data_IF_703569314752
#
_entry.id   IF_703569314752
#
_cell.length_a   1.000
_cell.length_b   1.000
_cell.length_c   1.000
_cell.angle_alpha   90.00
_cell.angle_beta   90.00
_cell.angle_gamma   90.00
#
_symmetry.space_group_name_H-M   'P 1'
#
loop_
_entity.id
_entity.type
_entity.pdbx_description
1 polymer ?
#
# COMPACT_ATOMS: atom_id res chain seq x y z
N UNK A 1 -22.77 9.80 -8.07
CA UNK A 1 -21.66 9.19 -8.93
C UNK A 1 -21.81 10.46 -10.30
N UNK A 2 -22.46 10.76 -10.86
CA UNK A 2 -22.71 11.52 -12.22
C UNK A 2 -22.22 13.06 -11.81
N UNK A 3 -22.72 13.83 -10.84
CA UNK A 3 -22.74 15.29 -10.44
C UNK A 3 -20.92 14.87 -10.02
N UNK A 4 -21.06 13.89 -8.85
CA UNK A 4 -19.11 13.44 -8.77
C UNK A 4 -18.17 13.73 -9.45
N UNK A 5 -18.32 12.81 -10.92
CA UNK A 5 -17.40 12.73 -11.72
C UNK A 5 -17.44 14.13 -12.25
N UNK A 6 -18.27 14.93 -13.15
CA UNK A 6 -18.43 16.07 -13.29
C UNK A 6 -17.75 17.29 -12.92
N UNK A 7 -17.72 17.13 -11.47
CA UNK A 7 -17.30 18.24 -10.64
C UNK A 7 -15.72 18.13 -10.55
N UNK A 8 -14.97 16.87 -11.26
CA UNK A 8 -13.64 16.91 -11.00
C UNK A 8 -13.04 17.41 -11.89
N UNK A 9 -12.15 18.74 -11.37
CA UNK A 9 -11.30 19.17 -12.70
C UNK A 9 -10.08 18.15 -13.61
N UNK A 10 -10.14 18.91 -14.84
CA UNK A 10 -9.70 17.64 -16.33
C UNK A 10 -10.20 16.54 -16.66
N UNK A 11 -11.29 16.20 -15.82
CA UNK A 11 -12.41 15.53 -16.92
C UNK A 11 -13.34 16.16 -17.54
N UNK A 12 -13.09 15.31 -19.05
CA UNK A 12 -14.52 16.27 -19.77
C UNK A 12 -15.84 15.82 -19.24
N UNK A 13 -16.52 17.00 -19.31
CA UNK A 13 -18.10 16.79 -18.81
C UNK A 13 -18.89 16.22 -19.60
N UNK A 14 -19.33 15.10 -19.14
CA UNK A 14 -20.24 14.47 -19.99
C UNK A 14 -21.74 14.94 -20.31
N UNK A 15 -22.91 14.90 -21.15
CA UNK A 15 -24.32 14.93 -20.66
C UNK A 15 -24.74 13.85 -20.16
N UNK A 16 -25.84 13.94 -19.57
CA UNK A 16 -26.85 12.75 -18.63
C UNK A 16 -26.85 11.95 -19.32
N UNK A 17 -27.49 11.69 -21.11
CA UNK A 17 -27.40 11.08 -21.81
C UNK A 17 -26.17 10.21 -22.06
N UNK A 18 -25.30 11.00 -22.39
CA UNK A 18 -24.06 10.09 -22.61
C UNK A 18 -23.40 9.69 -21.38
N UNK A 19 -23.28 10.03 -20.01
CA UNK A 19 -23.18 9.53 -18.84
C UNK A 19 -24.02 7.88 -18.67
N UNK A 20 -25.75 8.25 -18.89
CA UNK A 20 -26.80 7.12 -18.38
C UNK A 20 -26.31 5.38 -19.36
N UNK A 21 -25.65 6.08 -20.70
CA UNK A 21 -25.04 4.98 -21.59
C UNK A 21 -23.38 4.41 -21.51
N UNK A 22 -22.59 4.87 -20.73
CA UNK A 22 -21.79 4.53 -20.32
C UNK A 22 -22.31 3.49 -18.77
N UNK A 23 -23.09 4.16 -18.05
CA UNK A 23 -23.44 3.33 -16.69
C UNK A 23 -24.50 1.93 -17.24
N UNK A 24 -25.09 1.99 -18.33
CA UNK A 24 -25.36 0.95 -18.80
C UNK A 24 -24.45 -0.24 -19.29
N UNK A 25 -23.98 0.05 -20.15
CA UNK A 25 -22.54 -0.74 -20.15
C UNK A 25 -21.57 -0.88 -19.01
N UNK A 26 -21.11 -0.15 -18.38
CA UNK A 26 -21.01 -0.79 -17.07
C UNK A 26 -21.85 -2.00 -16.03
N UNK A 27 -22.95 -1.72 -16.48
CA UNK A 27 -23.76 -2.38 -15.60
C UNK A 27 -24.37 -3.80 -16.32
N UNK A 28 -24.06 -3.77 -17.50
CA UNK A 28 -24.15 -5.24 -18.30
C UNK A 28 -22.33 -5.56 -18.33
N UNK A 29 -21.45 -5.41 -17.95
CA UNK A 29 -20.23 -5.76 -18.07
C UNK A 29 -20.19 -6.69 -16.26
N UNK A 30 -20.59 -5.71 -15.55
CA UNK A 30 -21.09 -6.57 -14.18
C UNK A 30 -21.86 -7.64 -13.90
N UNK A 31 -22.84 -7.48 -14.88
CA UNK A 31 -23.72 -8.35 -14.92
C UNK A 31 -23.03 -9.57 -15.49
N UNK A 32 -22.54 -9.39 -16.23
CA UNK A 32 -21.82 -10.33 -16.64
C UNK A 32 -20.50 -11.12 -16.48
N UNK A 33 -19.95 -10.46 -15.24
CA UNK A 33 -18.81 -10.82 -14.55
C UNK A 33 -19.55 -12.22 -13.50
N UNK A 34 -20.64 -11.34 -12.54
CA UNK A 34 -21.44 -12.70 -11.78
C UNK A 34 -22.25 -13.45 -12.44
N UNK A 35 -22.68 -13.63 -13.90
CA UNK A 35 -23.25 -14.82 -14.79
C UNK A 35 -22.05 -15.25 -14.64
N UNK A 36 -20.54 -15.07 -14.94
CA UNK A 36 -19.34 -15.92 -15.04
C UNK A 36 -18.72 -16.61 -13.61
N UNK A 37 -19.51 -16.33 -12.71
CA UNK A 37 -19.08 -16.61 -11.25
C UNK A 37 -17.83 -16.03 -10.37
N UNK A 38 -17.80 -14.37 -11.33
CA UNK A 38 -16.10 -14.06 -10.55
C UNK A 38 -16.88 -13.42 -9.18
N UNK A 39 -17.33 -13.36 -8.87
CA UNK A 39 -17.90 -12.73 -7.19
C UNK A 39 -18.17 -13.56 -6.36
N UNK A 40 -17.72 -15.33 -6.64
CA UNK A 40 -17.87 -16.33 -5.86
C UNK A 40 -16.58 -17.16 -5.67
N UNK A 41 -15.15 -16.35 -6.61
CA UNK A 41 -13.59 -16.75 -6.44
C UNK A 41 -13.26 -16.47 -4.59
N UNK A 42 -12.54 -17.32 -4.18
CA UNK A 42 -11.99 -17.08 -3.12
C UNK A 42 -10.84 -15.89 -3.37
N UNK A 43 -10.34 -15.28 -3.90
CA UNK A 43 -9.75 -13.83 -4.12
C UNK A 43 -10.55 -13.26 -4.24
N UNK A 44 -11.34 -12.97 -5.13
CA UNK A 44 -12.75 -12.10 -4.78
C UNK A 44 -13.04 -11.53 -3.64
N UNK A 45 -13.47 -12.41 -2.81
CA UNK A 45 -13.96 -12.31 -1.32
C UNK A 45 -13.09 -12.06 -0.65
N UNK A 46 -11.98 -12.43 -0.06
CA UNK A 46 -10.77 -12.37 0.46
C UNK A 46 -10.37 -10.53 0.42
N UNK A 47 -10.47 -10.02 -1.13
CA UNK A 47 -9.82 -8.41 -1.44
C UNK A 47 -11.46 -7.82 -0.88
N UNK A 48 -12.71 -8.21 -1.49
CA UNK A 48 -13.54 -7.22 -0.77
C UNK A 48 -13.77 -7.51 0.63
N UNK A 49 -13.32 -8.38 1.57
CA UNK A 49 -13.83 -8.22 2.85
C UNK A 49 -12.78 -8.11 3.43
N UNK A 50 -11.14 -7.32 2.48
CA UNK A 50 -9.99 -6.84 2.86
C UNK A 50 -10.21 -4.80 2.95
N UNK A 51 -11.35 -5.09 2.23
CA UNK A 51 -11.71 -3.35 1.77
C UNK A 51 -12.72 -3.45 2.71
N UNK A 52 -13.18 -3.49 3.27
CA UNK A 52 -14.81 -3.71 4.04
C UNK A 52 -13.93 -3.37 5.42
N UNK A 53 -13.16 -4.18 6.01
CA UNK A 53 -12.66 -4.10 7.19
C UNK A 53 -11.59 -3.02 7.05
N UNK A 54 -11.35 -2.67 6.07
CA UNK A 54 -10.58 -0.91 5.96
C UNK A 54 -11.80 0.23 6.21
N UNK A 55 -12.63 0.21 5.25
CA UNK A 55 -13.79 1.36 5.05
C UNK A 55 -14.50 1.29 6.54
N UNK A 56 -14.37 0.38 7.33
CA UNK A 56 -15.14 -0.26 8.60
C UNK A 56 -14.44 0.64 9.42
N UNK A 57 -13.02 1.04 9.58
CA UNK A 57 -13.01 1.61 10.71
C UNK A 57 -13.19 3.03 11.23
N UNK A 58 -13.21 3.45 10.35
CA UNK A 58 -13.71 4.96 11.09
C UNK A 58 -14.99 5.24 11.23
N UNK A 59 -16.32 3.63 11.31
CA UNK A 59 -17.40 3.39 11.75
C UNK A 59 -17.17 2.89 13.43
N UNK A 60 -16.18 1.90 13.84
CA UNK A 60 -16.00 1.32 14.47
C UNK A 60 -14.95 2.19 15.65
N UNK A 61 -15.01 3.29 15.82
CA UNK A 61 -14.00 4.03 16.60
C UNK A 61 -15.02 5.22 16.83
N UNK A 62 -14.88 6.05 18.07
CA UNK A 62 -15.25 7.50 18.09
C UNK A 62 -14.25 8.51 17.86
N UNK A 63 -14.21 9.12 16.87
CA UNK A 63 -12.63 9.62 16.40
C UNK A 63 -12.47 10.85 17.63
N UNK A 64 -13.87 11.47 17.63
CA UNK A 64 -13.86 13.17 18.32
C UNK A 64 -13.44 12.62 19.65
N UNK A 65 -13.83 11.34 20.48
CA UNK A 65 -13.37 10.95 21.56
C UNK A 65 -12.11 10.55 21.50
N UNK A 66 -11.67 10.34 20.86
CA UNK A 66 -10.12 9.50 20.54
C UNK A 66 -9.41 10.70 20.49
N UNK A 67 -9.76 11.87 19.71
CA UNK A 67 -8.52 13.01 19.65
C UNK A 67 -8.89 14.06 21.06
N UNK A 68 -10.23 14.35 21.24
CA UNK A 68 -10.19 14.72 23.03
C UNK A 68 -9.16 13.81 23.65
N UNK A 69 -9.63 13.06 24.05
CA UNK A 69 -8.44 11.91 24.75
C UNK A 69 -6.89 11.96 25.00
N UNK A 70 -6.72 12.39 23.34
CA UNK A 70 -5.11 12.58 22.88
C UNK A 70 -4.83 14.37 23.28
N UNK A 71 -5.81 15.18 22.97
CA UNK A 71 -5.82 16.41 23.57
C UNK A 71 -5.28 16.46 25.18
N UNK A 72 -6.18 15.88 26.08
CA UNK A 72 -5.52 15.66 27.25
C UNK A 72 -4.76 15.36 28.03
N UNK A 73 -4.16 14.29 27.16
CA UNK A 73 -2.88 13.44 26.94
C UNK A 73 -1.83 14.77 26.54
N UNK A 74 -1.66 15.10 25.78
CA UNK A 74 -0.76 16.46 25.60
C UNK A 74 -0.94 17.52 25.93
N UNK A 75 -1.74 18.15 26.82
CA UNK A 75 -2.00 18.89 27.52
C UNK A 75 -1.41 18.91 28.97
N UNK A 76 -1.52 17.63 29.18
CA UNK A 76 -0.83 17.00 30.39
C UNK A 76 0.81 16.54 30.73
N UNK A 77 1.32 16.65 29.31
CA UNK A 77 2.61 16.28 28.98
C UNK A 77 2.83 17.96 29.17
N UNK A 78 2.37 18.74 28.40
CA UNK A 78 2.98 20.01 28.45
C UNK A 78 3.19 20.53 29.63
N UNK A 79 1.78 20.13 30.85
CA UNK A 79 1.64 21.03 32.07
C UNK A 79 2.85 20.56 32.99
N UNK A 80 3.26 18.95 32.80
CA UNK A 80 4.07 18.61 33.52
C UNK A 80 5.84 18.55 33.29
N UNK A 81 5.71 19.30 32.01
CA UNK A 81 7.31 19.65 31.64
C UNK A 81 7.61 18.39 31.14
N UNK A 82 6.68 17.82 30.61
CA UNK A 82 7.27 15.92 30.46
C UNK A 82 6.87 15.89 28.70
N UNK A 83 6.79 17.48 27.93
CA UNK A 83 6.76 17.64 26.44
C UNK A 83 7.74 17.37 25.77
N UNK A 84 7.48 16.89 24.56
CA UNK A 84 8.78 16.65 23.63
C UNK A 84 9.83 15.40 23.97
N UNK A 85 11.09 15.62 23.35
CA UNK A 85 11.85 14.34 23.62
C UNK A 85 12.66 15.10 24.47
N UNK A 86 13.31 13.76 25.10
CA UNK A 86 15.18 13.95 26.23
C UNK A 86 15.71 12.85 25.73
N UNK A 87 17.00 13.10 25.13
CA UNK A 87 18.50 12.60 25.09
C UNK A 87 19.00 11.92 26.07
N UNK A 88 18.78 11.15 26.77
CA UNK A 88 19.68 10.61 28.08
C UNK A 88 20.66 9.66 27.56
N UNK A 89 21.66 9.76 28.95
CA UNK A 89 22.59 8.18 28.84
C UNK A 89 22.53 7.99 30.27
N UNK A 90 22.49 6.50 30.44
CA UNK A 90 22.64 6.21 31.57
C UNK A 90 23.61 4.77 31.91
N UNK A 91 23.43 4.60 33.46
CA UNK A 91 24.35 3.45 33.78
C UNK A 91 23.33 2.52 34.29
N UNK A 92 23.04 1.98 33.87
CA UNK A 92 21.86 0.42 34.09
C UNK A 92 22.78 -0.83 34.19
N UNK A 93 22.19 -1.49 35.19
CA UNK A 93 22.40 -3.00 35.69
C UNK A 93 20.93 -3.85 35.02
N UNK A 94 21.41 -4.49 34.52
CA UNK A 94 20.19 -5.33 33.86
C UNK A 94 20.07 -6.24 35.28
N UNK A 95 18.82 -5.92 35.82
CA UNK A 95 18.11 -7.72 36.84
C UNK A 95 17.33 -8.16 35.97
N UNK A 96 17.34 -9.70 35.90
CA UNK A 96 15.67 -10.86 36.29
C UNK A 96 15.02 -10.44 36.67
N UNK A 97 13.78 -10.79 36.31
CA UNK A 97 12.40 -10.71 37.10
C UNK A 97 12.59 -11.09 38.90
N UNK A 98 13.15 -12.40 38.70
CA UNK A 98 13.12 -13.03 39.48
C UNK A 98 14.86 -13.28 39.86
N UNK A 99 15.32 -12.41 41.14
CA UNK A 99 16.72 -12.18 41.77
C UNK A 99 16.52 -12.70 43.47
N UNK A 100 18.00 -12.91 43.42
CA UNK A 100 17.94 -13.44 44.67
C UNK A 100 18.33 -11.73 45.55
N UNK A 101 17.35 -11.57 46.96
CA UNK A 101 17.52 -10.66 48.01
C UNK A 101 19.29 -9.72 48.03
N UNK A 102 20.29 -11.45 48.22
CA UNK A 102 21.08 -10.95 48.12
C UNK A 102 22.58 -10.48 46.76
N UNK A 103 21.39 -10.48 45.36
CA UNK A 103 22.09 -9.67 44.09
C UNK A 103 21.47 -8.69 44.08
N UNK A 104 20.27 -8.37 44.49
CA UNK A 104 19.40 -7.18 44.35
C UNK A 104 19.42 -5.98 45.29
N UNK A 105 20.16 -6.13 46.67
CA UNK A 105 21.27 -5.83 47.40
C UNK A 105 22.33 -4.95 47.18
N UNK A 106 23.12 -6.09 46.50
CA UNK A 106 24.95 -5.77 45.78
C UNK A 106 24.70 -4.88 44.39
N UNK A 107 23.16 -5.03 44.16
CA UNK A 107 23.45 -3.71 42.66
C UNK A 107 23.02 -2.85 43.59
N UNK A 108 22.13 -2.49 43.88
CA UNK A 108 21.24 -1.39 44.81
C UNK A 108 22.82 -0.57 45.44
N UNK A 109 23.23 -1.00 46.66
CA UNK A 109 24.38 -0.80 46.98
C UNK A 109 26.11 -0.21 46.24
N UNK A 110 26.17 -0.77 45.13
CA UNK A 110 26.89 -0.24 43.85
C UNK A 110 25.96 1.11 43.51
N UNK A 111 24.94 0.93 43.07
CA UNK A 111 23.78 2.37 42.39
C UNK A 111 24.71 3.39 43.03
N UNK A 112 24.22 2.55 44.38
CA UNK A 112 24.04 4.14 45.25
C UNK A 112 25.73 5.14 45.94
N UNK A 113 26.65 3.76 45.50
CA UNK A 113 27.97 4.30 46.03
C UNK A 113 28.55 4.78 44.42
N UNK A 114 27.73 4.76 43.31
CA UNK A 114 27.94 5.07 41.80
C UNK A 114 27.74 6.35 42.33
N UNK A 115 26.37 6.55 42.45
CA UNK A 115 25.71 8.32 42.59
C UNK A 115 26.58 9.16 43.80
N UNK A 116 26.70 8.69 44.87
CA UNK A 116 27.55 9.14 45.66
C UNK A 116 28.56 9.67 45.31
N UNK A 117 29.69 8.86 44.70
CA UNK A 117 30.95 9.70 44.08
C UNK A 117 30.82 10.15 42.80
N UNK A 118 29.62 10.15 41.94
CA UNK A 118 29.18 11.18 40.83
C UNK A 118 28.61 12.84 41.25
N UNK A 119 28.24 12.80 42.53
CA UNK A 119 27.60 13.81 43.20
C UNK A 119 28.68 14.79 43.79
N UNK A 120 30.02 13.78 44.61
CA UNK A 120 30.66 14.53 45.14
C UNK A 120 32.21 14.77 44.34
N UNK A 121 31.59 14.60 43.20
CA UNK A 121 32.80 15.08 42.04
C UNK A 121 33.72 14.03 41.75
N UNK A 122 34.07 12.52 42.66
CA UNK A 122 35.02 11.79 42.48
C UNK A 122 34.59 10.73 41.32
N UNK A 123 33.98 10.91 40.09
CA UNK A 123 33.70 10.05 39.04
C UNK A 123 32.84 10.89 38.04
N UNK A 124 33.29 10.24 37.18
CA UNK A 124 32.61 10.95 35.74
C UNK A 124 31.45 10.31 35.30
N UNK A 125 30.19 10.85 34.70
CA UNK A 125 29.31 9.78 34.44
C UNK A 125 29.48 9.19 33.15
N UNK A 126 30.19 9.87 31.94
CA UNK A 126 30.48 9.08 30.59
C UNK A 126 31.59 8.00 31.12
N UNK A 127 32.59 7.91 31.61
CA UNK A 127 33.84 7.37 32.65
C UNK A 127 32.74 5.59 32.85
N UNK A 128 31.67 6.42 34.09
CA UNK A 128 30.90 5.15 34.42
C UNK A 128 30.03 4.45 33.90
N UNK A 129 29.57 5.35 32.70
CA UNK A 129 28.71 4.45 31.64
C UNK A 129 29.74 3.95 31.16
N UNK A 130 30.86 4.06 30.70
CA UNK A 130 31.94 3.13 29.71
C UNK A 130 32.62 1.42 30.64
N UNK A 131 32.28 2.20 31.59
CA UNK A 131 33.03 0.67 32.79
C UNK A 131 31.95 -0.04 33.51
N UNK A 132 30.35 0.48 33.45
CA UNK A 132 29.59 -0.20 34.78
C UNK A 132 28.43 -0.02 33.82
N UNK A 133 28.03 0.48 33.42
CA UNK A 133 26.54 -0.04 32.15
C UNK A 133 26.98 -0.75 31.35
N UNK A 134 25.57 -1.43 30.95
CA UNK A 134 25.31 -2.79 30.49
C UNK A 134 25.15 -2.12 29.05
N UNK A 135 24.54 -0.54 28.72
CA UNK A 135 24.17 -0.24 27.59
C UNK A 135 25.09 1.17 27.65
N UNK A 136 25.50 1.55 26.52
CA UNK A 136 26.58 2.02 26.56
C UNK A 136 26.31 3.66 25.77
N UNK A 137 25.01 3.43 25.06
CA UNK A 137 24.58 4.49 24.11
C UNK A 137 23.75 5.13 24.75
N UNK A 138 23.83 6.38 24.54
CA UNK A 138 22.79 7.58 24.60
C UNK A 138 21.47 7.16 23.50
N UNK A 139 20.17 7.85 24.08
CA UNK A 139 19.23 7.39 23.42
C UNK A 139 17.90 8.78 23.29
N UNK A 140 16.77 8.95 22.86
CA UNK A 140 16.26 9.78 22.71
C UNK A 140 14.68 9.26 23.17
N UNK A 141 14.26 9.74 24.66
CA UNK A 141 12.82 8.99 25.17
C UNK A 141 11.98 9.82 25.06
N UNK A 142 10.83 9.90 24.70
CA UNK A 142 9.41 10.08 24.05
C UNK A 142 8.22 9.41 25.08
N UNK A 143 7.89 10.54 25.21
CA UNK A 143 6.32 10.18 26.78
C UNK A 143 5.77 9.00 25.67
N UNK A 144 5.32 7.86 26.45
CA UNK A 144 4.85 6.37 26.46
C UNK A 144 5.47 5.61 25.78
N UNK A 145 6.94 5.68 25.55
CA UNK A 145 7.60 4.76 25.01
C UNK A 145 8.31 3.89 25.81
N UNK A 146 8.32 3.93 27.53
CA UNK A 146 9.45 3.73 28.38
C UNK A 146 8.75 3.18 29.48
N UNK A 147 8.80 2.25 29.96
CA UNK A 147 8.04 1.74 32.01
C UNK A 147 8.34 3.14 32.23
N UNK A 148 6.80 3.44 32.61
CA UNK A 148 6.37 4.87 33.94
C UNK A 148 7.09 5.29 34.82
N UNK A 149 8.06 4.32 35.60
CA UNK A 149 9.33 4.84 36.32
C UNK A 149 10.35 4.81 36.19
N UNK A 150 10.33 4.64 34.50
CA UNK A 150 11.67 5.17 33.76
C UNK A 150 11.16 6.44 33.27
N UNK A 151 10.27 6.86 32.64
CA UNK A 151 9.71 8.12 32.23
C UNK A 151 9.40 8.91 33.31
N UNK A 152 8.94 8.72 34.21
CA UNK A 152 8.89 9.93 35.26
C UNK A 152 10.05 10.31 35.82
N UNK A 153 10.76 9.36 36.11
CA UNK A 153 12.29 10.24 36.78
C UNK A 153 12.81 10.68 35.32
N UNK A 154 12.85 10.45 34.56
CA UNK A 154 13.79 11.34 33.47
C UNK A 154 13.09 12.58 32.51
N UNK A 155 12.01 12.78 32.36
CA UNK A 155 11.19 13.93 32.36
C UNK A 155 10.93 14.78 33.32
N UNK A 156 11.13 14.56 34.66
CA UNK A 156 11.47 15.09 35.86
C UNK A 156 12.86 16.48 35.79
N UNK A 157 13.54 15.44 35.13
CA UNK A 157 15.30 16.06 35.18
C UNK A 157 15.70 17.52 34.23
N UNK A 158 16.50 17.95 34.89
CA UNK A 158 16.84 19.13 34.41
C UNK A 158 17.93 18.80 32.96
N UNK A 159 18.19 19.74 32.08
CA UNK A 159 19.63 19.30 31.45
C UNK A 159 20.63 19.28 32.03
N UNK A 160 21.50 18.40 32.02
CA UNK A 160 22.57 18.31 32.88
C UNK A 160 22.34 17.64 34.02
N UNK A 161 21.15 17.41 34.30
CA UNK A 161 21.41 16.59 36.24
C UNK A 161 21.01 15.39 35.88
N UNK A 162 21.56 14.69 36.92
CA UNK A 162 21.87 13.36 37.47
C UNK A 162 20.84 12.59 38.60
N UNK A 163 19.63 11.42 38.41
CA UNK A 163 18.88 11.03 38.55
C UNK A 163 19.28 10.47 40.21
N UNK A 164 18.51 10.14 41.28
CA UNK A 164 19.02 9.20 42.07
C UNK A 164 18.93 7.87 41.17
N UNK A 165 19.57 6.56 41.70
CA UNK A 165 19.30 5.07 41.32
C UNK A 165 18.15 5.13 41.68
N UNK A 166 17.07 4.31 40.44
CA UNK A 166 15.46 3.95 40.63
C UNK A 166 15.32 2.21 39.53
N UNK A 167 14.17 1.75 40.02
CA UNK A 167 14.26 0.62 39.61
C UNK A 167 13.38 0.78 38.30
N UNK A 168 13.31 -0.50 37.42
CA UNK A 168 12.39 -0.44 36.37
C UNK A 168 12.33 -1.64 36.24
N UNK A 169 11.40 -2.15 35.45
CA UNK A 169 11.17 -3.54 35.23
C UNK A 169 11.92 -4.48 34.65
N UNK A 170 13.47 -3.99 34.10
CA UNK A 170 14.47 -4.50 33.11
C UNK A 170 15.43 -4.03 34.09
N UNK A 171 15.35 -3.51 35.36
CA UNK A 171 16.54 -3.79 36.52
C UNK A 171 16.97 -2.27 36.68
N UNK A 172 18.31 -1.46 37.78
CA UNK A 172 18.33 -0.34 37.87
C UNK A 172 18.98 0.51 37.77
N UNK A 173 18.83 2.01 37.56
CA UNK A 173 19.07 3.06 36.43
C UNK A 173 19.78 4.26 37.26
N UNK A 174 20.98 5.24 36.72
CA UNK A 174 21.38 6.04 37.29
C UNK A 174 20.79 6.69 36.00
N UNK A 175 20.19 7.69 35.62
CA UNK A 175 20.32 8.75 34.12
C UNK A 175 20.61 9.82 34.58
N UNK A 176 21.49 10.59 33.16
CA UNK A 176 22.37 11.64 32.85
C UNK A 176 21.22 12.56 31.54
N UNK A 177 20.62 13.42 31.80
CA UNK A 177 19.64 14.29 31.02
C UNK A 177 20.35 15.36 30.17
N UNK A 178 20.80 14.70 28.87
CA UNK A 178 21.72 15.61 28.27
C UNK A 178 21.02 16.67 27.44
N UNK A 179 19.91 16.32 26.65
CA UNK A 179 19.54 17.55 25.68
C UNK A 179 17.64 17.12 25.71
N UNK A 180 16.84 18.37 25.56
CA UNK A 180 15.48 18.38 25.28
C UNK A 180 15.37 18.56 23.88
N UNK A 181 14.21 18.50 23.29
CA UNK A 181 13.86 18.38 21.93
C UNK A 181 11.96 19.31 22.79
N UNK A 182 11.96 20.22 22.62
CA UNK A 182 9.86 20.69 22.81
C UNK A 182 9.32 19.88 21.86
N UNK A 183 8.31 20.15 22.11
CA UNK A 183 7.23 18.99 21.76
C UNK A 183 6.95 20.05 20.84
N UNK A 184 6.53 19.23 19.21
CA UNK A 184 5.62 19.93 18.11
C UNK A 184 3.97 20.31 18.43
N UNK A 185 3.38 20.95 17.97
CA UNK A 185 1.85 21.34 17.58
C UNK A 185 1.34 19.89 17.56
N UNK A 186 0.06 20.35 18.67
CA UNK A 186 -0.61 18.85 18.69
C UNK A 186 -1.00 18.06 17.44
N UNK A 187 -1.28 19.10 16.66
CA UNK A 187 -1.73 18.29 15.30
C UNK A 187 -0.84 17.59 14.39
N UNK A 188 0.35 18.11 14.84
CA UNK A 188 1.53 16.71 14.20
C UNK A 188 2.38 15.91 14.94
N UNK A 189 1.65 16.02 16.12
CA UNK A 189 1.95 14.28 17.07
C UNK A 189 0.48 13.68 17.55
N UNK A 190 -0.54 14.36 17.21
CA UNK A 190 -2.26 13.60 17.71
C UNK A 190 -1.89 12.18 17.66
N UNK A 191 -1.69 11.53 15.77
CA UNK A 191 -1.66 10.43 15.61
C UNK A 191 -0.80 9.42 16.34
N UNK A 192 0.08 10.09 16.66
CA UNK A 192 1.22 9.85 17.67
C UNK A 192 0.86 9.39 19.11
N UNK A 193 0.45 10.15 19.79
CA UNK A 193 -0.50 10.05 20.87
C UNK A 193 -1.14 8.94 20.85
N UNK A 194 -2.11 9.02 20.06
CA UNK A 194 -3.22 7.80 19.92
C UNK A 194 -3.15 7.00 19.64
N UNK A 195 -1.85 6.56 18.46
CA UNK A 195 -1.08 5.14 18.16
C UNK A 195 -0.50 5.08 19.91
N UNK A 196 0.25 5.42 20.79
CA UNK A 196 0.89 5.47 21.97
C UNK A 196 0.01 4.78 22.72
N UNK A 197 -1.60 5.62 22.88
CA UNK A 197 -2.10 5.41 24.03
C UNK A 197 -2.71 3.76 23.84
N UNK A 198 -3.19 3.73 22.57
CA UNK A 198 -3.73 2.21 22.30
C UNK A 198 -2.90 1.13 22.64
N UNK A 199 -1.39 1.16 22.66
CA UNK A 199 -0.27 0.45 22.75
C UNK A 199 -0.17 0.36 24.21
N UNK A 200 -0.45 0.81 25.13
CA UNK A 200 -0.41 1.09 26.13
C UNK A 200 -0.85 0.57 27.35
N UNK A 201 -2.66 0.89 26.81
CA UNK A 201 -3.78 0.62 27.74
C UNK A 201 -4.22 -0.43 26.65
N UNK A 202 -4.23 -0.84 25.48
CA UNK A 202 -4.55 -2.20 25.13
C UNK A 202 -5.66 -1.71 24.19
N UNK A 203 -6.14 -0.48 23.96
CA UNK A 203 -7.18 0.03 23.30
C UNK A 203 -7.24 1.48 23.57
N UNK A 204 -8.13 1.66 21.89
CA UNK A 204 -8.33 3.42 21.89
C UNK A 204 -9.60 3.70 23.04
N UNK A 205 -9.27 4.90 23.64
CA UNK A 205 -10.83 5.69 24.13
C UNK A 205 -12.16 5.66 23.50
N UNK A 206 -12.15 6.28 22.20
CA UNK A 206 -12.64 6.48 20.92
C UNK A 206 -13.73 5.21 20.98
N UNK A 207 -13.02 3.87 20.98
CA UNK A 207 -13.67 2.14 20.72
C UNK A 207 -14.21 2.05 21.79
N UNK A 208 -13.46 2.35 23.49
CA UNK A 208 -14.13 1.73 24.64
C UNK A 208 -15.83 2.40 24.40
N UNK A 209 -15.84 4.39 24.14
CA UNK A 209 -16.84 5.07 24.63
C UNK A 209 -17.81 4.82 23.08
N UNK A 210 -17.56 4.33 21.87
CA UNK A 210 -18.47 3.54 20.87
C UNK A 210 -19.20 2.56 21.39
N UNK A 211 -18.57 1.39 22.15
CA UNK A 211 -18.95 0.29 22.69
C UNK A 211 -19.98 0.60 23.85
N UNK A 212 -19.63 1.39 24.67
CA UNK A 212 -20.93 1.77 25.67
C UNK A 212 -22.03 2.43 24.94
N UNK A 213 -22.23 3.29 23.97
CA UNK A 213 -22.60 3.77 22.53
C UNK A 213 -23.49 2.60 22.47
N UNK A 214 -22.91 1.63 21.87
CA UNK A 214 -23.64 0.88 20.83
C UNK A 214 -23.83 -0.38 22.13
N UNK A 215 -23.63 -0.53 23.34
CA UNK A 215 -24.61 -1.56 24.07
C UNK A 215 -25.72 -1.25 24.63
N UNK A 216 -25.86 0.28 24.63
CA UNK A 216 -27.45 0.89 25.26
C UNK A 216 -28.10 0.88 23.58
N UNK A 217 -27.66 1.03 22.74
CA UNK A 217 -28.37 1.23 21.01
C UNK A 217 -28.62 -0.49 21.17
N UNK A 218 -28.20 -1.49 21.20
CA UNK A 218 -28.38 -3.05 21.34
C UNK A 218 -28.88 -3.64 22.37
N UNK A 219 -29.34 -2.89 23.65
CA UNK A 219 -29.79 -3.33 24.76
C UNK A 219 -29.21 -4.64 25.23
N UNK A 220 -27.94 -4.40 25.61
CA UNK A 220 -27.03 -5.52 26.43
C UNK A 220 -27.26 -5.54 27.86
N UNK A 221 -27.43 -6.89 27.90
CA UNK A 221 -27.94 -7.36 29.14
C UNK A 221 -26.75 -8.57 29.76
N UNK A 222 -26.28 -8.06 30.64
CA UNK A 222 -25.10 -8.89 31.26
C UNK A 222 -26.18 -10.36 31.99
N UNK A 223 -25.97 -11.59 32.22
CA UNK A 223 -26.18 -12.48 32.61
C UNK A 223 -25.52 -12.45 34.21
N UNK A 224 -25.76 -11.83 35.14
CA UNK A 224 -25.17 -12.27 36.39
C UNK A 224 -24.68 -13.40 36.52
N UNK A 225 -25.73 -14.76 36.47
CA UNK A 225 -25.46 -15.87 37.37
C UNK A 225 -24.43 -16.57 36.64
N UNK A 226 -24.26 -16.11 35.04
CA UNK A 226 -23.22 -17.00 34.35
C UNK A 226 -21.87 -15.98 34.55
N UNK A 227 -21.97 -14.74 34.42
CA UNK A 227 -20.76 -13.92 34.70
C UNK A 227 -20.20 -14.34 36.12
N UNK A 228 -20.99 -13.94 37.41
CA UNK A 228 -20.16 -15.02 38.54
C UNK A 228 -19.57 -16.07 38.09
N UNK A 229 -20.45 -17.13 38.01
CA UNK A 229 -19.73 -18.45 37.72
C UNK A 229 -18.40 -18.30 36.97
N UNK A 230 -18.46 -17.70 35.61
CA UNK A 230 -17.16 -17.38 35.21
C UNK A 230 -15.72 -16.94 35.72
N UNK A 231 -16.40 -15.61 36.63
CA UNK A 231 -15.40 -15.19 37.31
C UNK A 231 -14.84 -16.05 38.77
N UNK A 232 -15.78 -17.03 38.94
CA UNK A 232 -15.61 -17.74 40.76
C UNK A 232 -14.43 -18.96 39.70
N UNK A 233 -15.20 -19.52 38.68
CA UNK A 233 -14.30 -20.92 38.71
C UNK A 233 -13.54 -20.68 37.40
N UNK A 234 -13.13 -19.92 36.35
CA UNK A 234 -12.87 -19.50 35.27
C UNK A 234 -13.49 -20.16 33.79
N UNK A 235 -14.63 -20.89 33.91
CA UNK A 235 -15.13 -21.45 33.08
C UNK A 235 -16.68 -21.68 33.00
N UNK A 236 -17.56 -22.03 32.47
CA UNK A 236 -18.65 -21.87 32.12
C UNK A 236 -19.18 -22.12 30.96
N UNK A 237 -20.52 -22.91 30.22
CA UNK A 237 -21.54 -23.33 29.66
C UNK A 237 -22.39 -21.57 29.43
N UNK A 238 -22.86 -21.51 30.69
CA UNK A 238 -24.14 -20.36 31.01
C UNK A 238 -23.70 -19.51 29.72
N UNK A 239 -25.01 -19.05 29.70
CA UNK A 239 -25.19 -18.02 28.77
C UNK A 239 -24.30 -16.53 29.97
N UNK A 240 -23.75 -15.38 29.08
CA UNK A 240 -23.17 -14.33 29.78
C UNK A 240 -23.54 -13.06 29.65
N UNK A 241 -24.07 -13.25 28.61
CA UNK A 241 -24.59 -11.56 28.23
C UNK A 241 -25.77 -11.68 27.04
N UNK A 242 -26.80 -11.32 26.34
CA UNK A 242 -27.65 -10.88 25.13
C UNK A 242 -27.04 -9.42 24.91
N UNK A 243 -26.95 -9.19 23.51
CA UNK A 243 -27.00 -8.24 22.41
C UNK A 243 -28.07 -8.77 21.25
N UNK A 244 -28.96 -7.66 21.34
CA UNK A 244 -30.33 -7.08 20.51
C UNK A 244 -30.74 -8.71 20.35
N UNK A 245 -30.97 -9.45 21.54
CA UNK A 245 -31.69 -10.67 21.54
C UNK A 245 -30.57 -11.70 21.02
N UNK A 246 -29.41 -11.58 20.40
CA UNK A 246 -28.75 -13.05 20.46
C UNK A 246 -28.10 -12.95 21.56
N UNK A 247 -27.70 -14.47 21.89
CA UNK A 247 -26.95 -14.84 22.99
C UNK A 247 -25.56 -15.57 23.25
N UNK A 248 -24.83 -14.80 24.06
CA UNK A 248 -23.08 -15.10 24.12
C UNK A 248 -22.95 -15.51 25.49
N UNK A 249 -22.59 -17.08 24.84
CA UNK A 249 -21.92 -18.08 25.93
C UNK A 249 -21.03 -18.24 26.39
N UNK A 250 -20.90 -18.87 27.71
CA UNK A 250 -19.45 -19.47 28.20
C UNK A 250 -18.43 -20.13 27.33
N UNK A 251 -19.47 -20.87 26.23
CA UNK A 251 -18.25 -22.03 24.77
C UNK A 251 -17.68 -20.39 23.97
N UNK A 252 -19.31 -19.69 23.69
CA UNK A 252 -18.08 -18.93 22.78
C UNK A 252 -16.48 -18.13 23.13
N UNK A 253 -16.53 -17.61 24.84
CA UNK A 253 -15.96 -16.79 25.50
C UNK A 253 -14.53 -17.81 25.42
N UNK A 254 -15.08 -19.37 25.55
CA UNK A 254 -13.78 -19.90 25.24
C UNK A 254 -13.06 -20.12 24.60
N UNK A 255 -13.17 -19.96 23.52
CA UNK A 255 -12.68 -19.79 22.28
C UNK A 255 -11.97 -18.75 21.92
N UNK A 256 -12.35 -17.42 22.22
CA UNK A 256 -11.99 -16.37 22.38
C UNK A 256 -10.36 -16.18 23.19
N UNK A 257 -10.83 -16.58 24.87
CA UNK A 257 -10.15 -16.80 25.88
C UNK A 257 -8.94 -17.77 25.42
N UNK A 258 -8.89 -18.58 24.78
CA UNK A 258 -7.80 -19.63 24.31
C UNK A 258 -6.29 -18.84 23.40
N UNK A 259 -7.46 -17.94 22.64
CA UNK A 259 -6.29 -17.07 22.12
C UNK A 259 -5.94 -16.18 22.64
N UNK A 260 -6.01 -15.76 23.53
CA UNK A 260 -6.21 -14.23 24.44
C UNK A 260 -5.47 -14.92 25.76
N UNK A 261 -4.58 -14.50 25.89
CA UNK A 261 -4.10 -15.03 27.18
C UNK A 261 -3.44 -14.42 28.27
N UNK A 262 -4.70 -14.19 29.00
CA UNK A 262 -5.11 -12.98 29.90
C UNK A 262 -5.74 -13.28 31.35
N UNK A 263 -5.77 -12.23 32.18
CA UNK A 263 -6.62 -12.81 33.43
C UNK A 263 -8.46 -12.90 33.10
N UNK A 264 -9.16 -13.49 33.62
CA UNK A 264 -10.37 -13.93 32.92
C UNK A 264 -11.49 -12.88 33.37
N UNK A 265 -11.16 -11.80 34.32
CA UNK A 265 -11.61 -10.50 34.05
C UNK A 265 -11.68 -9.68 33.28
N UNK A 266 -10.39 -9.31 32.52
CA UNK A 266 -9.59 -8.72 31.40
C UNK A 266 -10.15 -9.49 29.65
N UNK A 267 -10.28 -11.24 29.84
CA UNK A 267 -10.78 -11.89 28.44
C UNK A 267 -12.37 -11.17 28.85
N UNK A 268 -13.32 -11.03 29.49
CA UNK A 268 -14.52 -10.83 29.31
C UNK A 268 -14.74 -9.67 29.36
N UNK A 269 -13.91 -8.61 29.78
CA UNK A 269 -13.94 -7.47 28.94
C UNK A 269 -13.76 -7.34 27.80
N UNK A 270 -12.74 -7.91 26.82
CA UNK A 270 -12.45 -8.29 25.54
C UNK A 270 -13.67 -8.92 24.47
N UNK A 271 -14.05 -9.96 25.39
CA UNK A 271 -14.85 -11.03 24.95
C UNK A 271 -16.00 -9.74 24.49
N UNK A 272 -16.78 -9.12 25.47
CA UNK A 272 -17.72 -8.10 25.37
C UNK A 272 -17.70 -7.24 24.21
N UNK A 273 -16.85 -6.23 24.24
CA UNK A 273 -16.27 -5.31 23.18
C UNK A 273 -15.73 -6.32 21.77
N UNK A 274 -15.42 -7.38 21.86
CA UNK A 274 -15.28 -7.86 20.11
C UNK A 274 -16.83 -8.01 19.67
N UNK A 275 -17.47 -8.40 20.71
CA UNK A 275 -18.64 -9.13 20.75
C UNK A 275 -19.53 -7.74 20.11
N UNK A 276 -19.43 -6.76 20.84
CA UNK A 276 -20.12 -5.72 20.41
C UNK A 276 -19.97 -5.00 18.97
N UNK A 277 -18.66 -5.02 18.80
CA UNK A 277 -17.91 -4.48 17.42
C UNK A 277 -18.42 -5.50 16.77
N UNK A 278 -18.21 -6.39 16.38
CA UNK A 278 -18.31 -7.45 15.71
C UNK A 278 -19.91 -7.52 14.95
N UNK A 279 -20.47 -7.30 15.95
CA UNK A 279 -21.99 -6.82 15.74
C UNK A 279 -22.11 -5.96 14.68
N UNK A 280 -21.81 -4.59 15.47
CA UNK A 280 -21.81 -3.25 14.61
C UNK A 280 -21.16 -3.47 13.11
N UNK A 281 -20.19 -4.50 13.24
CA UNK A 281 -19.60 -4.49 11.83
C UNK A 281 -20.36 -5.35 11.20
N UNK A 282 -21.15 -6.46 11.04
CA UNK A 282 -22.32 -7.37 10.50
C UNK A 282 -23.78 -6.37 9.75
N UNK A 283 -23.62 -5.11 10.60
CA UNK A 283 -25.15 -4.08 10.49
C UNK A 283 -24.40 -3.18 9.98
N UNK A 284 -23.05 -2.51 9.28
CA UNK A 284 -22.65 -1.47 8.97
C UNK A 284 -23.57 -1.07 7.90
N UNK A 285 -24.05 -1.76 6.30
CA UNK A 285 -24.18 -1.57 5.52
C UNK A 285 -26.09 -1.86 5.60
N UNK A 286 -26.73 -2.15 6.39
CA UNK A 286 -28.23 -1.84 6.90
C UNK A 286 -27.98 -0.33 7.61
N UNK A 287 -27.41 -0.22 8.64
CA UNK A 287 -27.22 0.98 9.01
C UNK A 287 -27.09 2.34 8.50
N UNK A 288 -25.48 2.60 7.45
CA UNK A 288 -24.84 3.26 6.73
C UNK A 288 -25.23 3.06 5.45
N UNK A 289 -26.44 3.60 4.61
CA UNK A 289 -26.39 3.90 3.26
C UNK A 289 -25.14 4.26 2.58
N UNK A 290 -24.49 4.87 2.78
CA UNK A 290 -23.23 5.76 2.53
C UNK A 290 -22.14 4.44 2.73
N UNK A 291 -22.09 3.67 3.63
CA UNK A 291 -20.97 2.91 3.93
C UNK A 291 -21.42 1.53 2.58
N UNK A 292 -22.69 1.04 2.28
CA UNK A 292 -23.59 0.30 1.77
C UNK A 292 -23.08 0.71 -0.26
N UNK A 293 -22.98 2.02 -0.28
CA UNK A 293 -22.59 2.47 -1.35
C UNK A 293 -21.48 2.60 -2.33
N UNK A 294 -20.83 2.95 -0.81
CA UNK A 294 -18.99 2.52 -1.48
C UNK A 294 -18.79 1.02 -1.36
N UNK A 295 -19.42 -0.16 -0.76
CA UNK A 295 -19.38 -1.38 -0.80
C UNK A 295 -19.30 -2.01 -2.18
N UNK A 296 -20.93 -1.13 -2.62
CA UNK A 296 -21.36 -1.36 -3.77
C UNK A 296 -20.56 -0.99 -5.21
N UNK A 297 -20.08 0.12 -5.20
CA UNK A 297 -19.16 0.56 -5.94
C UNK A 297 -17.93 -0.08 -6.15
N UNK A 298 -16.92 -0.26 -4.96
CA UNK A 298 -15.55 -1.24 -5.01
C UNK A 298 -16.49 -2.44 -5.49
N UNK A 299 -16.73 -3.18 -5.02
CA UNK A 299 -17.73 -4.71 -5.48
C UNK A 299 -17.51 -4.65 -7.14
N UNK A 300 -18.35 -3.60 -7.55
CA UNK A 300 -18.58 -3.51 -8.81
C UNK A 300 -17.38 -3.48 -10.06
N UNK A 301 -16.52 -1.92 -9.37
CA UNK A 301 -15.43 -2.20 -9.89
C UNK A 301 -14.37 -3.15 -10.36
N UNK A 302 -14.30 -4.10 -8.97
CA UNK A 302 -13.47 -5.10 -9.12
C UNK A 302 -14.11 -5.87 -9.82
N UNK A 303 -15.61 -6.49 -10.21
CA UNK A 303 -16.27 -7.02 -11.41
C UNK A 303 -15.88 -6.71 -12.54
N UNK A 304 -16.18 -5.46 -12.87
CA UNK A 304 -15.92 -4.97 -13.92
C UNK A 304 -14.14 -4.68 -14.34
N UNK A 305 -13.32 -4.58 -13.87
CA UNK A 305 -11.86 -5.10 -13.84
C UNK A 305 -11.37 -6.46 -14.53
N UNK A 306 -11.76 -7.20 -13.66
CA UNK A 306 -11.84 -8.69 -14.03
C UNK A 306 -12.43 -9.35 -14.94
N UNK A 307 -12.98 -9.11 -15.24
CA UNK A 307 -14.54 -9.14 -17.02
C UNK A 307 -13.43 -8.75 -17.35
N UNK A 308 -13.20 -7.60 -18.08
CA UNK A 308 -12.68 -6.72 -18.81
C UNK A 308 -11.59 -6.86 -19.02
N UNK A 309 -10.64 -7.40 -17.88
CA UNK A 309 -9.23 -8.04 -18.10
C UNK A 309 -9.19 -9.68 -19.10
N UNK A 310 -10.28 -10.87 -18.54
CA UNK A 310 -10.36 -11.66 -19.00
C UNK A 310 -11.31 -11.80 -19.90
N UNK A 311 -11.47 -10.79 -20.43
CA UNK A 311 -12.64 -10.85 -22.02
C UNK A 311 -11.46 -10.19 -22.95
N UNK A 312 -10.97 -9.23 -22.72
CA UNK A 312 -10.16 -8.17 -23.65
C UNK A 312 -8.84 -8.09 -23.37
N UNK A 313 -8.11 -7.35 -22.12
CA UNK A 313 -6.79 -7.04 -21.93
C UNK A 313 -5.66 -8.12 -22.01
N UNK A 314 -5.89 -9.33 -21.32
CA UNK A 314 -5.49 -10.56 -21.48
C UNK A 314 -4.70 -10.98 -22.75
N UNK A 315 -6.44 -11.10 -23.13
CA UNK A 315 -6.45 -12.13 -24.81
C UNK A 315 -5.54 -11.13 -25.46
N UNK A 316 -5.97 -9.96 -25.66
CA UNK A 316 -5.58 -9.55 -26.69
C UNK A 316 -4.13 -9.28 -27.24
N UNK A 317 -3.27 -8.86 -26.55
CA UNK A 317 -1.68 -9.49 -26.50
C UNK A 317 -1.17 -10.00 -27.05
N UNK A 318 -1.92 -11.70 -27.02
CA UNK A 318 -1.47 -12.81 -27.82
C UNK A 318 -2.47 -12.98 -28.82
N UNK A 319 -3.06 -12.55 -29.64
CA UNK A 319 -4.05 -12.78 -29.91
C UNK A 319 -3.70 -11.95 -31.86
N UNK A 320 -2.61 -12.55 -31.80
CA UNK A 320 -2.07 -12.68 -33.30
C UNK A 320 -2.61 -12.68 -34.64
N UNK A 321 -3.66 -13.66 -34.49
CA UNK A 321 -3.98 -13.41 -35.85
C UNK A 321 -5.17 -12.61 -35.65
N UNK A 322 -5.83 -12.36 -34.75
CA UNK A 322 -6.66 -11.27 -34.71
C UNK A 322 -6.22 -10.01 -34.98
N UNK A 323 -4.91 -9.76 -34.19
CA UNK A 323 -3.84 -8.42 -34.22
C UNK A 323 -4.11 -8.28 -36.02
N UNK A 324 -3.00 -9.38 -36.57
CA UNK A 324 -3.30 -8.71 -37.95
C UNK A 324 -4.30 -8.80 -38.98
N UNK A 325 -5.66 -9.53 -39.15
CA UNK A 325 -6.70 -9.62 -39.95
C UNK A 325 -7.33 -8.31 -39.20
N UNK A 326 -7.23 -7.65 -37.89
CA UNK A 326 -8.00 -5.98 -37.91
C UNK A 326 -6.71 -5.18 -38.22
N UNK A 327 -5.23 -5.58 -38.62
CA UNK A 327 -4.38 -4.34 -39.30
C UNK A 327 -4.89 -4.17 -40.65
N UNK A 328 -5.02 -5.42 -41.58
CA UNK A 328 -5.00 -5.83 -42.42
C UNK A 328 -6.53 -4.92 -43.11
N UNK A 329 -7.75 -5.21 -42.32
CA UNK A 329 -8.73 -4.28 -42.66
C UNK A 329 -8.74 -2.89 -42.40
N UNK A 330 -7.89 -2.59 -41.46
CA UNK A 330 -7.44 -0.71 -41.11
C UNK A 330 -6.32 -0.38 -41.33
N UNK A 331 -5.78 -0.98 -42.41
CA UNK A 331 -4.09 -0.52 -42.82
C UNK A 331 -3.87 0.69 -43.16
N UNK A 332 -5.33 1.23 -43.64
CA UNK A 332 -4.92 3.23 -44.51
C UNK A 332 -5.21 3.49 -42.73
N UNK A 333 -5.22 3.24 -41.80
CA UNK A 333 -5.56 4.33 -40.47
C UNK A 333 -4.14 4.52 -39.95
N UNK A 334 -3.30 3.56 -40.66
CA UNK A 334 -1.55 3.69 -39.76
C UNK A 334 -1.18 3.97 -40.55
N UNK A 335 -0.59 5.21 -39.97
CA UNK A 335 0.84 5.82 -41.29
C UNK A 335 1.45 6.82 -40.16
N UNK A 336 2.88 6.89 -40.62
CA UNK A 336 3.98 7.65 -39.85
C UNK A 336 3.81 8.99 -40.61
N UNK A 337 3.92 10.03 -39.45
CA UNK A 337 4.03 11.47 -40.09
C UNK A 337 5.08 12.01 -40.90
N UNK A 338 6.39 10.77 -40.46
CA UNK A 338 7.98 11.07 -41.69
C UNK A 338 7.77 9.70 -41.71
N UNK A 339 8.33 9.52 -42.91
CA UNK A 339 9.15 8.70 -43.44
C UNK A 339 10.06 7.87 -42.80
N UNK A 340 10.12 6.70 -42.52
CA UNK A 340 11.24 5.80 -41.71
C UNK A 340 12.14 5.15 -42.79
N UNK A 341 13.72 4.65 -42.10
CA UNK A 341 14.29 3.91 -43.07
C UNK A 341 13.99 2.47 -42.64
N UNK A 342 13.25 1.39 -43.08
CA UNK A 342 13.66 0.21 -43.17
C UNK A 342 14.76 -0.34 -43.74
N UNK A 343 16.10 -1.12 -42.89
CA UNK A 343 17.07 -2.04 -43.49
C UNK A 343 18.15 -2.36 -42.44
N UNK A 344 19.33 -2.26 -42.87
CA UNK A 344 20.32 -2.37 -41.87
C UNK A 344 21.05 -1.54 -41.99
N UNK A 345 21.75 -1.11 -41.01
CA UNK A 345 23.62 -0.28 -41.16
C UNK A 345 24.69 -0.87 -41.07
N UNK A 346 25.53 -1.28 -41.62
CA UNK A 346 26.47 -1.93 -42.19
C UNK A 346 27.60 -0.71 -41.58
N UNK A 347 28.53 -1.07 -40.33
CA UNK A 347 29.79 -0.31 -40.18
C UNK A 347 30.91 -1.23 -40.33
N UNK A 348 32.26 -1.22 -41.17
CA UNK A 348 32.91 -2.41 -41.68
C UNK A 348 34.40 -1.55 -41.37
N UNK A 349 35.56 -2.59 -40.98
CA UNK A 349 36.73 -1.83 -40.79
C UNK A 349 37.34 -1.76 -42.55
N UNK A 350 36.96 -2.16 -43.41
CA UNK A 350 37.18 -1.58 -44.83
C UNK A 350 35.97 -0.98 -45.77
N UNK A 351 36.37 -0.10 -46.77
CA UNK A 351 35.55 -0.11 -47.70
C UNK A 351 34.90 -1.32 -48.86
N UNK A 352 35.87 -2.54 -48.63
CA UNK A 352 35.69 -3.69 -49.62
C UNK A 352 35.20 -4.32 -48.99
N UNK A 353 35.10 -4.62 -47.86
CA UNK A 353 34.16 -5.13 -46.82
C UNK A 353 32.91 -4.98 -47.05
N UNK A 354 33.02 -3.56 -47.11
CA UNK A 354 31.11 -3.11 -46.74
C UNK A 354 30.51 -3.25 -47.89
N UNK A 355 31.11 -3.00 -49.21
CA UNK A 355 30.84 -3.62 -50.57
C UNK A 355 30.21 -4.85 -50.19
N UNK A 356 31.37 -5.91 -50.17
CA UNK A 356 30.57 -7.10 -49.76
C UNK A 356 29.83 -7.90 -48.68
N UNK A 357 29.40 -6.87 -47.82
CA UNK A 357 28.53 -7.14 -47.09
C UNK A 357 27.31 -6.89 -47.73
N UNK A 358 26.90 -5.78 -48.17
CA UNK A 358 26.08 -5.40 -48.87
C UNK A 358 25.59 -6.14 -49.84
N UNK A 359 26.62 -6.43 -50.93
CA UNK A 359 26.14 -7.47 -52.00
C UNK A 359 25.64 -8.76 -51.37
N UNK A 360 26.24 -9.15 -50.54
CA UNK A 360 25.49 -10.83 -50.25
C UNK A 360 24.31 -10.59 -48.99
N UNK A 361 24.47 -9.97 -48.32
CA UNK A 361 23.18 -9.55 -47.71
C UNK A 361 22.04 -9.00 -48.43
N UNK A 362 22.13 -8.47 -49.45
CA UNK A 362 20.69 -8.30 -51.17
C UNK A 362 20.63 -9.79 -51.90
N UNK A 363 21.26 -10.84 -51.19
CA UNK A 363 20.72 -11.85 -51.63
C UNK A 363 20.02 -12.69 -50.92
N UNK A 364 20.12 -12.53 -49.16
CA UNK A 364 19.31 -13.12 -48.40
C UNK A 364 17.96 -12.36 -48.46
N UNK A 365 17.12 -12.95 -47.72
CA UNK A 365 15.79 -12.57 -47.18
C UNK A 365 16.36 -11.27 -46.27
N UNK A 366 15.27 -10.32 -45.71
CA UNK A 366 15.45 -9.22 -44.69
C UNK A 366 15.83 -9.97 -43.60
N UNK A 367 14.65 -11.05 -42.88
CA UNK A 367 14.39 -11.30 -41.97
C UNK A 367 15.90 -12.00 -41.66
N UNK A 368 17.01 -12.32 -42.71
CA UNK A 368 18.04 -13.34 -42.22
C UNK A 368 20.09 -12.11 -42.13
N UNK A 369 19.47 -11.15 -42.29
CA UNK A 369 20.31 -10.26 -42.55
C UNK A 369 21.26 -9.72 -41.04
N UNK A 370 20.78 -9.77 -40.33
CA UNK A 370 21.48 -9.50 -39.02
C UNK A 370 22.10 -11.00 -38.54
N UNK A 371 21.35 -12.30 -38.67
CA UNK A 371 21.92 -13.52 -38.41
C UNK A 371 22.97 -13.95 -38.96
N UNK A 372 22.77 -13.49 -40.37
CA UNK A 372 24.07 -13.89 -41.33
C UNK A 372 25.27 -13.00 -41.20
N UNK A 373 25.51 -12.17 -40.48
CA UNK A 373 26.78 -11.31 -40.40
C UNK A 373 27.63 -11.82 -39.21
N UNK A 374 27.04 -13.14 -38.14
CA UNK A 374 28.45 -13.45 -37.60
C UNK A 374 28.86 -14.56 -38.24
N UNK A 375 28.44 -15.46 -38.66
CA UNK A 375 29.07 -16.42 -39.44
C UNK A 375 29.69 -16.08 -40.85
N UNK A 376 29.20 -15.33 -41.46
CA UNK A 376 30.19 -15.04 -42.58
C UNK A 376 31.23 -13.79 -42.49
N UNK A 377 31.32 -12.88 -41.56
CA UNK A 377 31.85 -11.58 -41.78
C UNK A 377 32.74 -11.61 -40.45
N UNK A 378 32.03 -11.86 -39.06
CA UNK A 378 32.72 -11.79 -37.87
C UNK A 378 33.02 -12.97 -37.25
N UNK A 379 33.37 -14.52 -38.14
CA UNK A 379 33.42 -15.70 -37.89
C UNK A 379 35.10 -16.21 -36.62
N UNK A 380 36.34 -15.18 -37.24
CA UNK A 380 37.16 -15.18 -36.31
C UNK A 380 37.51 -13.91 -35.50
N UNK A 381 37.13 -13.00 -36.17
CA UNK A 381 37.45 -10.94 -35.46
C UNK A 381 36.33 -10.50 -36.30
N UNK A 382 35.98 -9.57 -35.38
CA UNK A 382 35.17 -8.54 -35.80
C UNK A 382 35.42 -7.59 -36.47
N UNK A 383 34.70 -7.98 -37.71
CA UNK A 383 34.92 -6.99 -39.21
C UNK A 383 33.79 -5.84 -39.25
N UNK A 384 32.58 -6.55 -38.89
CA UNK A 384 31.42 -6.05 -39.24
C UNK A 384 30.67 -5.52 -38.16
N UNK A 385 30.03 -4.21 -37.91
CA UNK A 385 29.02 -4.08 -36.97
C UNK A 385 27.77 -3.75 -37.81
N UNK A 386 26.73 -4.14 -37.15
CA UNK A 386 26.00 -3.54 -37.94
C UNK A 386 24.39 -3.84 -37.01
N UNK A 387 23.13 -2.95 -37.62
CA UNK A 387 22.08 -2.28 -36.46
C UNK A 387 21.69 -2.41 -37.70
N UNK A 388 20.32 -3.60 -37.32
CA UNK A 388 18.96 -3.33 -38.49
C UNK A 388 17.67 -3.27 -37.54
N UNK A 389 16.97 -2.24 -38.07
CA UNK A 389 15.38 -2.51 -37.64
C UNK A 389 14.92 -1.09 -38.50
N UNK A 390 13.73 0.00 -37.70
CA UNK A 390 12.95 0.52 -38.67
C UNK A 390 13.49 2.24 -37.80
N UNK A 391 13.76 2.70 -38.62
CA UNK A 391 14.29 4.05 -38.36
C UNK A 391 13.84 5.35 -38.48
N UNK A 392 13.19 5.96 -37.47
CA UNK A 392 12.72 7.17 -37.52
C UNK A 392 13.94 8.13 -37.68
N UNK A 393 13.32 9.55 -38.28
CA UNK A 393 14.51 10.82 -37.62
C UNK A 393 14.66 10.81 -36.39
N UNK A 394 16.25 10.77 -35.73
CA UNK A 394 16.55 10.50 -34.60
C UNK A 394 17.15 9.30 -33.94
N UNK A 395 16.78 8.36 -34.59
CA UNK A 395 17.28 6.91 -34.08
C UNK A 395 18.29 6.64 -33.95
N UNK A 396 19.20 6.92 -35.04
CA UNK A 396 20.35 6.39 -35.67
C UNK A 396 20.98 7.75 -36.33
N UNK A 397 21.99 8.37 -35.96
CA UNK A 397 22.62 9.72 -36.42
C UNK A 397 23.70 8.82 -38.22
N UNK A 398 24.08 8.02 -38.26
CA UNK A 398 23.96 7.40 -39.59
C UNK A 398 23.11 7.73 -40.45
N UNK A 399 22.25 7.33 -40.18
CA UNK A 399 20.69 7.13 -40.65
C UNK A 399 20.55 8.42 -41.10
N UNK A 400 20.08 9.46 -39.93
CA UNK A 400 19.47 10.85 -39.99
C UNK A 400 20.65 11.73 -41.24
N UNK A 401 21.74 11.44 -41.47
CA UNK A 401 22.77 11.87 -42.32
C UNK A 401 22.88 11.82 -43.69
N UNK A 402 22.91 10.27 -43.81
CA UNK A 402 23.06 9.49 -45.01
C UNK A 402 21.52 9.82 -45.78
N UNK A 403 20.39 9.00 -45.13
CA UNK A 403 18.83 8.69 -45.58
C UNK A 403 18.20 10.39 -45.48
N UNK A 404 18.38 10.63 -43.98
CA UNK A 404 17.57 11.63 -44.17
C UNK A 404 18.03 13.08 -44.03
N UNK A 405 19.38 13.15 -44.53
CA UNK A 405 20.28 14.29 -44.89
C UNK A 405 20.15 15.60 -43.86
N UNK A 406 19.76 14.80 -42.34
CA UNK A 406 19.80 15.72 -41.09
C UNK A 406 20.80 15.32 -40.12
N UNK A 407 21.92 16.53 -40.05
CA UNK A 407 22.76 15.94 -38.99
C UNK A 407 24.51 16.01 -39.57
N UNK A 408 25.38 15.77 -39.19
CA UNK A 408 26.95 15.26 -39.48
C UNK A 408 27.28 14.04 -38.29
N UNK A 409 27.53 12.97 -38.79
CA UNK A 409 28.21 11.93 -37.56
C UNK A 409 29.87 11.91 -38.02
N UNK A 410 30.56 11.52 -37.05
CA UNK A 410 31.85 10.94 -37.17
C UNK A 410 32.21 9.29 -37.22
N UNK A 411 33.02 9.48 -38.14
CA UNK A 411 33.14 7.46 -38.56
C UNK A 411 33.14 6.97 -37.28
N UNK A 412 32.82 5.85 -37.29
CA UNK A 412 33.31 5.01 -36.24
C UNK A 412 34.66 4.38 -35.85
N UNK A 413 35.79 4.88 -35.16
CA UNK A 413 37.11 4.47 -34.83
C UNK A 413 37.46 2.94 -35.45
N UNK A 414 36.69 2.03 -34.94
CA UNK A 414 37.07 0.49 -35.29
C UNK A 414 36.28 0.32 -36.78
N UNK A 415 34.99 1.29 -36.81
CA UNK A 415 34.59 0.45 -38.21
C UNK A 415 34.32 1.88 -38.84
N UNK A 416 35.40 2.36 -39.73
CA UNK A 416 34.81 3.60 -40.27
C UNK A 416 34.09 4.10 -41.62
N UNK A 417 34.35 3.09 -42.32
CA UNK A 417 33.22 2.65 -43.31
C UNK A 417 32.24 2.20 -42.80
N UNK A 418 30.62 3.44 -43.08
CA UNK A 418 29.19 2.74 -42.93
C UNK A 418 28.19 2.88 -44.90
N UNK A 419 27.78 1.32 -44.68
CA UNK A 419 27.37 1.57 -45.89
C UNK A 419 25.53 0.74 -45.43
N UNK A 420 25.16 1.35 -46.58
CA UNK A 420 23.46 1.10 -45.78
C UNK A 420 22.26 -0.18 -46.78
N UNK A 421 21.76 -0.96 -46.62
CA UNK A 421 20.74 -1.45 -47.01
C UNK A 421 19.13 -2.05 -46.26
N UNK A 422 18.43 -1.38 -47.61
CA UNK A 422 17.25 -1.17 -47.00
C UNK A 422 16.61 0.18 -48.17
N UNK A 423 15.13 0.65 -47.42
CA UNK A 423 14.17 1.80 -48.31
C UNK A 423 13.68 2.70 -47.34
N UNK A 424 13.25 3.78 -47.93
CA UNK A 424 12.43 4.77 -47.32
C UNK A 424 10.92 4.41 -47.22
N UNK A 425 10.03 3.58 -46.32
CA UNK A 425 8.77 3.45 -46.19
C UNK A 425 7.76 4.59 -45.87
N UNK A 426 6.89 5.07 -46.29
CA UNK A 426 5.58 5.66 -45.42
C UNK A 426 4.69 5.40 -44.69
N UNK A 427 4.25 4.17 -44.63
CA UNK A 427 3.70 3.16 -43.31
C UNK A 427 3.88 2.18 -42.94
N UNK A 428 3.76 1.30 -42.09
CA UNK A 428 3.63 -0.09 -41.63
C UNK A 428 3.47 -0.73 -42.75
N UNK A 429 4.21 -2.12 -43.21
CA UNK A 429 4.13 -2.85 -44.05
C UNK A 429 3.63 -4.00 -43.08
N UNK A 430 3.44 -4.22 -41.50
CA UNK A 430 3.12 -5.54 -40.97
C UNK A 430 2.71 -4.71 -39.76
N UNK A 431 1.97 -5.48 -38.70
CA UNK A 431 0.99 -5.14 -37.65
C UNK A 431 2.76 -5.26 -36.95
N UNK A 432 3.52 -5.96 -36.46
CA UNK A 432 4.57 -5.71 -35.62
C UNK A 432 4.82 -4.18 -35.81
N UNK A 433 5.22 -3.30 -36.93
CA UNK A 433 5.52 -2.24 -37.00
C UNK A 433 4.83 -1.29 -36.24
N UNK A 434 3.61 -1.71 -35.57
CA UNK A 434 2.72 -0.23 -35.10
C UNK A 434 2.18 -1.30 -34.58
N UNK A 435 2.60 -2.29 -33.83
CA UNK A 435 2.06 -3.17 -32.49
C UNK A 435 2.02 -2.72 -31.34
N UNK A 436 2.55 -1.83 -30.43
CA UNK A 436 2.15 -0.72 -29.88
C UNK A 436 0.78 0.24 -29.54
N UNK A 437 0.20 0.57 -30.88
CA UNK A 437 -0.88 1.38 -31.45
C UNK A 437 -2.11 0.31 -31.48
N UNK A 438 -1.70 -0.65 -32.20
CA UNK A 438 -2.49 -1.52 -32.76
C UNK A 438 -3.76 -2.37 -31.62
N UNK A 439 -2.14 -2.71 -30.95
CA UNK A 439 -2.80 -3.41 -29.38
C UNK A 439 -4.59 -2.56 -28.86
N UNK A 440 -4.31 -1.27 -28.45
CA UNK A 440 -5.16 -0.70 -27.93
C UNK A 440 -6.50 0.06 -28.70
N UNK A 441 -5.80 -0.17 -30.40
CA UNK A 441 -7.09 -0.04 -31.34
C UNK A 441 -8.39 -1.45 -31.20
N UNK A 442 -7.15 -2.30 -31.53
CA UNK A 442 -8.09 -3.68 -31.77
C UNK A 442 -8.90 -3.90 -30.18
N UNK A 443 -8.28 -3.72 -28.73
CA UNK A 443 -9.09 -3.63 -27.49
C UNK A 443 -9.71 -3.08 -27.37
N UNK A 444 -10.25 -1.51 -28.17
CA UNK A 444 -11.24 -0.75 -28.22
C UNK A 444 -12.44 -1.64 -29.50
N UNK A 445 -11.59 -1.94 -30.31
CA UNK A 445 -12.65 -2.63 -31.11
C UNK A 445 -13.40 -4.08 -30.61
N UNK A 446 -12.97 -4.82 -29.81
CA UNK A 446 -13.23 -6.18 -29.35
C UNK A 446 -14.32 -5.45 -28.08
N UNK A 447 -13.91 -4.21 -27.31
CA UNK A 447 -14.94 -4.09 -26.37
C UNK A 447 -15.87 -3.18 -26.65
N UNK A 448 -16.29 -2.81 -28.00
CA UNK A 448 -17.08 -2.27 -28.83
C UNK A 448 -17.81 -3.50 -29.34
N UNK A 449 -17.72 -4.38 -29.54
CA UNK A 449 -18.46 -5.43 -30.20
C UNK A 449 -18.41 -6.50 -28.75
N UNK A 450 -18.26 -6.38 -28.15
CA UNK A 450 -18.86 -6.94 -26.58
C UNK A 450 -19.92 -6.33 -26.32
N UNK A 451 -19.90 -5.03 -26.27
CA UNK A 451 -20.80 -4.28 -25.68
C UNK A 451 -21.90 -4.63 -26.14
N UNK A 452 -21.10 -4.61 -27.63
CA UNK A 452 -22.65 -4.63 -28.87
C UNK A 452 -23.73 -6.03 -28.36
N UNK A 453 -22.94 -7.32 -28.04
CA UNK A 453 -22.82 -8.35 -27.71
C UNK A 453 -23.69 -8.38 -26.29
N UNK A 454 -23.59 -8.32 -25.57
CA UNK A 454 -24.38 -7.81 -24.48
C UNK A 454 -25.39 -7.08 -24.24
N UNK A 455 -25.64 -5.82 -24.89
CA UNK A 455 -26.76 -4.77 -25.08
C UNK A 455 -27.89 -6.01 -25.54
N UNK A 456 -27.40 -6.40 -26.78
CA UNK A 456 -28.42 -7.24 -27.73
C UNK A 456 -29.10 -8.84 -26.75
N UNK A 457 -28.41 -9.03 -25.95
CA UNK A 457 -29.02 -10.58 -24.94
C UNK A 457 -29.75 -10.06 -23.98
N UNK A 458 -29.49 -8.52 -23.50
CA UNK A 458 -29.92 -7.95 -22.10
C UNK A 458 -31.06 -7.49 -22.08
N UNK A 459 -32.50 -7.35 -21.58
CA UNK A 459 -33.22 -6.42 -21.66
C UNK A 459 -32.76 -5.00 -20.28
N UNK A 460 -32.79 -4.11 -20.66
CA UNK A 460 -32.43 -2.54 -20.36
C UNK A 460 -33.54 -1.74 -20.28
N UNK A 461 -33.77 -1.46 -19.05
CA UNK A 461 -35.11 -0.32 -18.77
C UNK A 461 -34.34 0.36 -17.62
N UNK A 462 -34.18 1.68 -18.27
CA UNK A 462 -34.36 3.10 -17.66
C UNK A 462 -35.16 3.83 -16.80
N UNK A 463 -35.17 4.07 -15.27
CA UNK A 463 -36.20 4.73 -15.27
C UNK A 463 -36.07 6.18 -14.78
N UNK A 464 -37.06 6.34 -16.18
CA UNK A 464 -37.52 8.09 -16.21
C UNK A 464 -37.64 8.99 -15.15
N UNK A 465 -38.61 8.55 -14.38
CA UNK A 465 -38.56 9.13 -13.34
C UNK A 465 -37.60 9.38 -12.03
N UNK A 466 -36.54 8.68 -12.00
CA UNK A 466 -35.30 8.08 -11.00
C UNK A 466 -34.37 9.44 -11.88
N UNK A 467 -34.54 9.40 -13.76
CA UNK A 467 -33.37 9.86 -14.55
C UNK A 467 -33.94 11.49 -14.00
N UNK A 468 -35.09 11.94 -13.88
CA UNK A 468 -35.11 13.09 -13.52
C UNK A 468 -34.96 13.81 -12.13
N UNK A 469 -34.45 13.23 -11.35
CA UNK A 469 -33.97 13.50 -10.22
C UNK A 469 -32.52 14.02 -10.19
N UNK A 470 -31.75 13.37 -10.88
CA UNK A 470 -30.00 13.31 -11.19
C UNK A 470 -29.85 14.85 -10.79
N UNK A 471 -29.97 15.75 -11.91
CA UNK A 471 -29.70 17.28 -11.44
C UNK A 471 -30.41 18.17 -10.75
N UNK A 472 -31.44 17.77 -9.57
CA UNK A 472 -31.59 18.39 -9.28
C UNK A 472 -31.41 18.38 -7.40
N UNK A 473 -29.72 18.05 -7.21
CA UNK A 473 -29.34 18.03 -6.19
C UNK A 473 -27.80 18.94 -6.33
#
# INVERSE_FOLDING_TARGET
>A
IYNKNNALAGIEQKTLSEYVDLFVNFKLKVAAAEAAGLDTTRAFREELEGYRRQLAKAYLTDEAVSELAARQVYDKMKANNRAGQIRVSHIFKSLPQTVTSHVLRSAEARMDSLYAALQNGQADFDECVRNFSDEKKSFWVSWLQMPVEFEDVVFALKQGEISRPFFTPQGIHIVKAIERKEILPFEKVKDEIMRRQSRRYGMDRGTEALVEKLKKEYQYTADKTGVDELLSKGQTDKRLFTLDGREYTGKMFAVFAASHPQGVQRQLKGFIMKSVLDYEYSRLEDKYPEFRMLMQEYRNGMLLFEISNREIWERVPSDEVGLAAYFEKHHSDYHWKVPRYKGIVLHTTTKKLGKQARKFLKSLPEEEWQNAIRPTFNAKTRQVQAEQGLFAPGDNAYVDEEIFKKGKTEPMTSFPFTTFLGEKVKGPETYQEVRGLLVGDYQNYLEERWIAQLRSTAKVEINQEVLKTVNKH
#
